data_IF_847674474239
#
_entry.id   IF_847674474239
#
_cell.length_a   1.000
_cell.length_b   1.000
_cell.length_c   1.000
_cell.angle_alpha   90.00
_cell.angle_beta   90.00
_cell.angle_gamma   90.00
#
_symmetry.space_group_name_H-M   'P 1'
#
loop_
_entity.id
_entity.type
_entity.pdbx_description
1 polymer ?
#
# COMPACT_ATOMS: atom_id res chain seq x y z
N UNK A 1 10.28 13.94 -12.21
CA UNK A 1 11.01 13.11 -12.10
C UNK A 1 9.89 11.85 -12.14
N UNK A 2 10.30 10.25 -13.16
CA UNK A 2 9.69 8.96 -12.89
C UNK A 2 9.25 8.76 -11.05
N UNK A 3 8.39 8.67 -10.62
CA UNK A 3 7.95 8.92 -9.24
C UNK A 3 7.14 7.15 -9.60
N UNK A 4 7.68 6.31 -8.69
CA UNK A 4 7.38 5.28 -7.73
C UNK A 4 6.24 5.08 -6.80
N UNK A 5 4.87 5.22 -6.43
CA UNK A 5 4.16 4.97 -5.33
C UNK A 5 4.38 3.76 -5.48
N UNK A 6 3.67 3.53 -4.03
CA UNK A 6 3.91 2.17 -3.45
C UNK A 6 2.69 0.93 -4.32
N UNK A 7 1.64 1.73 -4.97
CA UNK A 7 0.68 1.20 -5.45
C UNK A 7 0.74 0.59 -6.73
N UNK A 8 2.02 0.48 -7.16
CA UNK A 8 2.90 0.69 -8.69
C UNK A 8 3.90 -0.93 -8.38
N UNK A 9 4.19 -0.68 -7.21
CA UNK A 9 5.05 -1.68 -6.36
C UNK A 9 4.89 -3.16 -7.26
N UNK A 10 3.15 -3.69 -7.56
CA UNK A 10 3.02 -5.25 -7.65
C UNK A 10 3.65 -5.22 -8.98
N UNK A 11 2.59 -3.99 -9.96
CA UNK A 11 3.18 -4.58 -11.69
C UNK A 11 5.04 -4.76 -11.92
N UNK A 12 5.40 -4.04 -10.65
CA UNK A 12 7.08 -4.04 -10.89
C UNK A 12 7.77 -4.93 -10.58
N UNK A 13 7.28 -5.96 -9.50
CA UNK A 13 7.40 -7.13 -8.77
C UNK A 13 7.01 -8.97 -9.13
N UNK A 14 6.04 -8.26 -9.65
CA UNK A 14 5.19 -9.36 -10.65
C UNK A 14 5.19 -9.60 -11.81
N UNK A 15 4.61 -8.84 -12.69
CA UNK A 15 4.39 -8.38 -14.20
C UNK A 15 5.91 -8.31 -14.60
N UNK A 16 6.79 -9.26 -14.81
CA UNK A 16 8.05 -9.15 -15.97
C UNK A 16 7.75 -8.88 -17.35
N UNK A 17 6.61 -8.61 -18.08
CA UNK A 17 6.20 -8.81 -19.22
C UNK A 17 5.56 -7.39 -19.40
N UNK A 18 5.39 -6.32 -18.55
CA UNK A 18 4.72 -5.04 -18.85
C UNK A 18 5.61 -3.88 -18.56
N UNK A 19 6.83 -3.94 -18.81
CA UNK A 19 8.09 -2.64 -18.54
C UNK A 19 7.33 -1.85 -19.38
N UNK A 20 7.54 -1.90 -20.41
CA UNK A 20 6.76 -0.91 -22.05
C UNK A 20 5.56 -0.50 -21.36
N UNK A 21 4.50 -0.92 -20.77
CA UNK A 21 2.98 -0.65 -20.65
C UNK A 21 3.19 0.42 -18.96
N UNK A 22 3.86 -0.12 -17.76
CA UNK A 22 3.95 0.57 -17.02
C UNK A 22 4.65 1.90 -16.84
N UNK A 23 6.19 2.20 -17.59
CA UNK A 23 6.72 2.92 -18.40
C UNK A 23 5.38 4.17 -18.36
N UNK A 24 4.95 4.06 -19.84
CA UNK A 24 3.91 4.07 -21.00
C UNK A 24 3.09 5.11 -19.92
N UNK A 25 2.10 4.40 -19.05
CA UNK A 25 1.67 4.37 -18.09
C UNK A 25 2.08 5.79 -17.21
N UNK A 26 3.41 5.70 -16.51
CA UNK A 26 3.98 6.46 -15.80
C UNK A 26 4.50 7.64 -16.52
N UNK A 27 4.65 7.95 -17.56
CA UNK A 27 4.73 8.88 -18.50
C UNK A 27 3.79 9.67 -19.15
N UNK A 28 2.78 9.16 -19.25
CA UNK A 28 1.84 10.05 -19.86
C UNK A 28 1.08 10.86 -18.88
N UNK A 29 0.76 11.90 -19.51
CA UNK A 29 0.30 13.07 -18.17
C UNK A 29 -1.13 12.59 -17.29
N UNK A 30 -1.06 13.12 -16.11
CA UNK A 30 -2.06 12.01 -15.22
C UNK A 30 -2.94 12.85 -14.76
N UNK A 31 -3.74 13.46 -15.81
CA UNK A 31 -4.75 14.26 -15.73
C UNK A 31 -6.42 13.17 -15.47
N UNK A 32 -6.29 12.29 -15.32
CA UNK A 32 -7.28 11.04 -15.01
C UNK A 32 -7.71 11.61 -13.79
N UNK A 33 -9.12 11.84 -13.84
CA UNK A 33 -9.69 12.22 -12.00
C UNK A 33 -10.77 11.15 -11.92
N UNK A 34 -9.83 9.75 -11.10
CA UNK A 34 -10.83 9.45 -10.66
C UNK A 34 -11.67 9.02 -9.51
N UNK A 35 -12.20 10.37 -8.98
CA UNK A 35 -13.22 10.79 -8.18
C UNK A 35 -14.38 10.47 -8.41
N UNK A 36 -14.87 10.56 -9.31
CA UNK A 36 -15.88 9.84 -10.09
C UNK A 36 -16.61 8.29 -9.80
N UNK A 37 -15.48 7.44 -9.25
CA UNK A 37 -15.65 6.06 -9.17
C UNK A 37 -16.03 5.97 -7.90
N UNK A 38 -17.12 5.28 -7.97
CA UNK A 38 -17.87 5.04 -6.51
C UNK A 38 -16.66 4.47 -5.48
N UNK A 39 -15.76 3.33 -5.92
CA UNK A 39 -15.34 2.85 -4.75
C UNK A 39 -14.10 3.91 -4.37
N UNK A 40 -13.62 4.98 -5.56
CA UNK A 40 -12.55 5.34 -4.84
C UNK A 40 -13.16 6.78 -4.34
N UNK A 41 -14.15 7.23 -4.41
CA UNK A 41 -15.02 8.24 -3.75
C UNK A 41 -15.27 7.86 -1.85
N UNK A 42 -15.87 6.72 -1.69
CA UNK A 42 -15.76 5.77 -0.58
C UNK A 42 -15.10 5.84 -0.06
N UNK A 43 -13.49 5.63 -0.73
CA UNK A 43 -12.17 5.42 -0.18
C UNK A 43 -11.91 6.77 0.73
N UNK A 44 -11.71 7.72 -0.34
CA UNK A 44 -11.52 9.03 0.29
C UNK A 44 -11.95 9.42 1.55
N UNK A 45 -13.88 9.59 1.02
CA UNK A 45 -14.68 9.58 2.25
C UNK A 45 -14.72 8.86 3.31
N UNK A 46 -14.45 7.96 3.33
CA UNK A 46 -14.21 6.91 4.53
C UNK A 46 -12.48 6.75 5.12
N UNK A 47 -12.01 7.40 4.73
CA UNK A 47 -10.39 6.91 5.25
C UNK A 47 -10.11 7.73 6.76
N UNK A 48 -10.84 8.74 7.08
CA UNK A 48 -10.86 9.37 8.21
C UNK A 48 -11.72 8.72 9.09
N UNK A 49 -12.73 8.19 8.83
CA UNK A 49 -13.78 7.43 9.70
C UNK A 49 -12.61 5.74 10.09
N UNK A 50 -12.12 5.37 9.29
CA UNK A 50 -11.23 3.96 9.27
C UNK A 50 -9.85 4.55 10.36
N UNK A 51 -9.21 5.45 10.22
CA UNK A 51 -8.52 5.85 11.13
C UNK A 51 -8.73 6.06 12.26
N UNK A 52 -9.78 6.72 12.59
CA UNK A 52 -10.75 6.83 14.17
C UNK A 52 -11.07 5.29 14.66
N UNK A 53 -11.50 4.63 13.53
CA UNK A 53 -11.92 3.37 14.80
C UNK A 53 -10.57 2.34 14.80
N UNK A 54 -9.39 2.41 13.92
CA UNK A 54 -8.20 1.97 14.66
C UNK A 54 -7.90 2.22 15.65
N UNK A 55 -8.04 3.90 15.77
CA UNK A 55 -7.43 4.30 17.42
C UNK A 55 -8.27 4.20 18.39
N UNK A 56 -9.20 3.17 18.12
CA UNK A 56 -10.74 2.81 19.51
C UNK A 56 -10.09 1.70 19.66
N UNK A 57 -9.61 0.65 18.18
CA UNK A 57 -9.28 -0.77 18.42
C UNK A 57 -8.02 -0.97 19.01
N UNK A 58 -7.22 0.28 19.04
CA UNK A 58 -5.66 0.05 19.95
C UNK A 58 -6.61 0.39 21.29
N UNK A 59 -7.39 1.25 21.44
CA UNK A 59 -8.04 1.77 22.66
C UNK A 59 -8.16 0.79 23.51
N UNK A 60 -9.01 0.09 22.78
CA UNK A 60 -9.84 -1.30 23.48
C UNK A 60 -8.64 -2.33 23.83
N UNK A 61 -7.47 -2.52 23.28
CA UNK A 61 -5.95 -3.65 23.96
C UNK A 61 -5.16 -2.92 24.89
N UNK A 62 -5.75 -1.80 25.33
CA UNK A 62 -4.99 -0.80 26.41
C UNK A 62 -3.65 -0.02 25.53
N UNK A 63 -3.55 0.42 24.53
CA UNK A 63 -2.62 0.83 23.53
C UNK A 63 -3.00 2.34 23.24
N UNK A 64 -1.98 3.08 23.87
CA UNK A 64 -2.21 4.55 23.94
C UNK A 64 -1.54 4.52 22.00
N UNK A 65 -2.46 5.33 21.33
CA UNK A 65 -2.17 5.51 19.98
C UNK A 65 -2.77 6.64 19.38
N UNK A 66 -1.85 7.26 18.76
CA UNK A 66 -2.24 8.77 17.97
C UNK A 66 -1.88 8.59 16.62
N UNK A 67 -2.50 9.28 15.20
CA UNK A 67 -2.14 9.46 14.21
C UNK A 67 -2.44 10.47 13.59
N UNK A 68 -1.24 10.83 13.04
CA UNK A 68 -1.00 11.92 11.71
C UNK A 68 -0.91 11.56 10.58
N UNK A 69 -2.20 12.65 9.70
CA UNK A 69 -2.00 12.10 8.35
C UNK A 69 -0.50 12.39 7.52
N UNK A 70 -0.09 11.86 6.20
CA UNK A 70 1.05 11.73 6.29
C UNK A 70 0.99 12.11 4.14
N UNK A 71 1.59 13.26 3.76
CA UNK A 71 1.34 13.41 2.78
C UNK A 71 2.12 12.78 2.26
N UNK A 72 3.07 12.93 0.47
CA UNK A 72 3.69 12.75 -0.34
C UNK A 72 5.61 12.48 0.93
N UNK A 73 6.00 11.44 1.10
CA UNK A 73 7.33 11.22 1.67
C UNK A 73 8.50 10.70 0.41
N UNK A 74 9.82 11.72 0.37
CA UNK A 74 10.40 11.27 -0.60
C UNK A 74 11.46 10.70 0.17
N UNK A 75 12.38 8.87 -0.26
CA UNK A 75 13.07 8.95 -0.04
C UNK A 75 14.25 9.36 0.21
N UNK A 76 14.70 9.85 1.25
CA UNK A 76 16.24 10.92 1.43
C UNK A 76 17.69 10.52 0.50
N UNK A 77 17.78 9.30 0.74
CA UNK A 77 18.88 8.51 -0.33
C UNK A 77 18.59 8.06 -1.85
N UNK A 78 17.27 7.92 -2.48
CA UNK A 78 16.74 7.60 -3.66
C UNK A 78 15.16 8.65 -3.99
N UNK A 79 15.68 9.80 -4.68
CA UNK A 79 14.59 10.80 -4.44
C UNK A 79 13.34 10.33 -5.76
N UNK A 80 13.76 9.47 -6.25
CA UNK A 80 13.08 8.37 -7.50
C UNK A 80 11.90 7.64 -6.51
N UNK A 81 12.05 7.05 -5.41
CA UNK A 81 10.85 6.73 -4.30
C UNK A 81 10.70 7.32 -3.96
N UNK A 82 8.98 7.01 -3.28
CA UNK A 82 8.47 7.73 -2.81
C UNK A 82 6.96 6.99 -2.26
N UNK A 83 6.53 7.33 -1.48
CA UNK A 83 5.10 6.68 -0.84
C UNK A 83 4.40 7.84 -0.39
N UNK A 84 3.33 7.20 -0.40
CA UNK A 84 1.87 8.36 0.54
C UNK A 84 0.94 7.40 1.62
N UNK A 85 2.25 7.11 2.65
CA UNK A 85 1.69 6.38 3.86
C UNK A 85 -0.31 7.52 3.94
N UNK A 86 -1.25 6.73 4.63
CA UNK A 86 -2.34 7.23 5.07
C UNK A 86 -1.77 7.52 6.13
N UNK A 87 -1.62 7.34 7.05
CA UNK A 87 -1.20 8.45 8.20
C UNK A 87 0.11 7.84 9.12
N UNK A 88 1.06 8.44 9.86
CA UNK A 88 2.29 8.07 10.50
C UNK A 88 1.48 7.86 12.17
N UNK A 89 2.13 6.93 12.83
CA UNK A 89 1.24 6.27 14.20
C UNK A 89 2.27 6.56 15.10
N UNK A 90 2.33 7.15 16.69
CA UNK A 90 2.55 6.91 17.80
C UNK A 90 2.02 6.51 18.33
N UNK A 91 2.63 5.28 18.86
CA UNK A 91 1.89 3.99 20.22
C UNK A 91 2.90 4.46 21.61
N UNK A 92 2.07 4.44 22.91
CA UNK A 92 2.76 4.09 23.80
C UNK A 92 2.37 2.54 24.20
N UNK A 93 3.44 1.82 24.71
CA UNK A 93 3.65 0.58 25.43
C UNK A 93 4.30 0.86 26.51
N UNK A 94 3.62 0.07 27.76
CA UNK A 94 4.39 -0.04 28.72
C UNK A 94 5.75 0.85 29.09
N UNK A 95 5.38 2.49 28.65
CA UNK A 95 6.68 3.20 29.27
C UNK A 95 7.35 3.41 28.16
N UNK A 96 6.74 2.71 26.61
CA UNK A 96 7.81 2.74 25.38
C UNK A 96 7.33 3.42 24.49
N UNK A 97 8.06 4.33 23.80
CA UNK A 97 7.51 4.99 22.72
C UNK A 97 7.32 4.15 21.48
N UNK A 98 6.95 3.90 20.72
CA UNK A 98 7.18 3.38 19.36
C UNK A 98 6.44 3.91 17.98
N UNK A 99 7.18 3.91 16.99
CA UNK A 99 6.78 4.76 15.53
C UNK A 99 6.20 4.13 14.35
N UNK A 100 4.96 3.59 13.84
CA UNK A 100 4.82 3.15 12.81
C UNK A 100 3.82 3.85 11.68
N UNK A 101 3.26 2.78 10.80
CA UNK A 101 2.85 3.18 10.10
C UNK A 101 1.42 2.72 9.95
N UNK A 102 0.30 4.14 9.48
CA UNK A 102 -1.22 3.04 9.25
C UNK A 102 -1.47 3.18 7.76
N UNK A 103 -2.13 1.95 7.38
CA UNK A 103 -2.29 2.19 5.84
C UNK A 103 -3.66 1.07 5.87
N UNK A 104 -4.45 1.86 5.22
CA UNK A 104 -5.80 1.56 5.15
C UNK A 104 -6.46 1.27 3.74
N UNK A 105 -7.85 0.38 4.12
CA UNK A 105 -8.70 0.51 2.78
C UNK A 105 -9.81 0.42 3.20
N UNK A 106 -10.57 1.22 2.69
CA UNK A 106 -12.20 1.47 2.68
C UNK A 106 -12.61 0.45 1.37
N UNK A 107 -13.02 -0.49 1.96
CA UNK A 107 -13.76 -1.55 0.98
C UNK A 107 -15.74 -0.88 1.02
N UNK A 108 -15.68 -0.33 -0.30
CA UNK A 108 -16.73 -0.25 -1.12
C UNK A 108 -17.54 -2.11 -1.18
N UNK A 109 -19.10 -1.83 -0.40
CA UNK A 109 -19.47 -3.10 -0.18
C UNK A 109 -21.26 -2.30 -0.45
N UNK A 110 -21.90 -3.74 -0.40
CA UNK A 110 -23.47 -3.80 -0.74
C UNK A 110 -23.51 -3.58 1.12
N UNK A 111 -24.85 -2.96 1.65
CA UNK A 111 -25.20 -3.14 2.90
C UNK A 111 -25.46 -4.42 3.57
N UNK A 112 -24.95 -5.00 4.48
CA UNK A 112 -24.65 -6.00 4.97
C UNK A 112 -24.04 -6.98 4.84
N UNK A 113 -23.00 -6.80 3.69
CA UNK A 113 -22.06 -7.74 2.99
C UNK A 113 -21.21 -8.28 4.23
N UNK A 114 -21.10 -9.36 4.17
CA UNK A 114 -19.96 -10.05 5.28
C UNK A 114 -18.68 -9.84 4.75
N UNK A 115 -17.34 -10.36 5.60
CA UNK A 115 -16.33 -10.87 5.08
C UNK A 115 -16.37 -11.74 3.65
N UNK A 116 -16.84 -13.05 4.44
CA UNK A 116 -17.23 -14.45 3.57
C UNK A 116 -17.86 -14.06 2.08
N UNK A 117 -18.65 -13.19 2.15
CA UNK A 117 -19.60 -12.52 0.65
C UNK A 117 -18.11 -12.09 -0.14
N UNK A 118 -17.75 -10.83 0.50
CA UNK A 118 -16.47 -10.32 -0.41
C UNK A 118 -15.36 -11.36 -0.93
N UNK A 119 -15.20 -11.95 -0.27
CA UNK A 119 -13.63 -13.37 -0.22
C UNK A 119 -14.34 -13.48 -1.20
N UNK A 120 -15.49 -14.54 -1.40
CA UNK A 120 -16.46 -15.58 -2.39
C UNK A 120 -16.78 -14.58 -4.20
N UNK A 121 -17.05 -13.59 -4.01
CA UNK A 121 -17.64 -12.68 -4.49
C UNK A 121 -16.89 -11.94 -5.40
N UNK A 122 -15.12 -11.76 -4.91
CA UNK A 122 -14.13 -11.11 -5.38
C UNK A 122 -12.94 -11.77 -5.56
N UNK A 123 -12.74 -12.03 -6.88
CA UNK A 123 -11.57 -12.90 -7.60
C UNK A 123 -10.78 -12.33 -6.13
N UNK A 124 -10.27 -11.29 -7.14
CA UNK A 124 -8.89 -10.22 -6.24
C UNK A 124 -9.18 -9.51 -4.88
N UNK A 125 -9.81 -10.20 -3.95
CA UNK A 125 -9.81 -9.54 -2.81
C UNK A 125 -8.45 -9.53 -1.95
N UNK A 126 -8.44 -8.86 -0.82
CA UNK A 126 -7.22 -8.84 -0.23
C UNK A 126 -7.22 -9.87 1.05
N UNK A 127 -8.36 -9.81 1.44
CA UNK A 127 -8.79 -11.43 2.88
C UNK A 127 -8.82 -12.39 2.73
N UNK A 128 -8.96 -13.81 2.74
CA UNK A 128 -9.09 -14.95 3.19
C UNK A 128 -9.37 -15.68 4.58
N UNK A 129 -9.95 -16.61 3.89
CA UNK A 129 -10.61 -17.09 5.25
C UNK A 129 -9.18 -18.30 4.88
N UNK A 130 -8.46 -18.47 6.12
CA UNK A 130 -7.48 -19.90 6.51
C UNK A 130 -7.85 -20.29 7.90
N UNK A 131 -8.02 -22.05 8.15
CA UNK A 131 -7.95 -22.14 9.06
C UNK A 131 -9.36 -21.40 9.84
N UNK A 132 -10.35 -21.63 9.56
CA UNK A 132 -11.28 -20.05 10.33
C UNK A 132 -11.46 -18.59 10.39
N UNK A 133 -9.84 -18.40 10.42
CA UNK A 133 -9.30 -16.98 10.64
C UNK A 133 -9.32 -16.35 9.50
N UNK A 134 -9.83 -15.04 9.66
CA UNK A 134 -9.93 -13.75 8.30
C UNK A 134 -8.32 -13.25 8.43
N UNK A 135 -7.49 -13.85 7.69
CA UNK A 135 -6.12 -13.29 7.29
C UNK A 135 -6.15 -12.07 5.66
N UNK A 136 -4.92 -10.86 5.93
CA UNK A 136 -4.09 -10.63 4.71
C UNK A 136 -3.82 -12.00 4.06
N UNK A 137 -3.79 -11.44 2.76
CA UNK A 137 -3.28 -12.66 1.90
C UNK A 137 -1.78 -12.39 1.42
N UNK A 138 -0.56 -12.95 1.21
CA UNK A 138 0.29 -12.51 1.29
C UNK A 138 1.05 -12.55 -0.42
N UNK A 139 0.27 -12.91 -0.95
CA UNK A 139 0.15 -13.22 -2.38
C UNK A 139 -0.51 -12.13 -3.09
N UNK A 140 -1.01 -11.27 -2.27
CA UNK A 140 -2.16 -10.29 -3.22
C UNK A 140 -1.68 -8.77 -3.12
N UNK A 141 -1.71 -8.39 -3.99
CA UNK A 141 -1.27 -7.03 -4.42
C UNK A 141 -0.83 -5.71 -2.96
N UNK A 142 -2.06 -5.82 -2.59
CA UNK A 142 -2.14 -5.11 -1.34
C UNK A 142 -1.00 -5.44 -0.49
N UNK A 143 -0.33 -6.45 0.14
CA UNK A 143 0.57 -6.61 0.76
C UNK A 143 1.88 -6.44 0.33
N UNK A 144 1.73 -6.84 -1.03
CA UNK A 144 3.47 -5.87 -1.67
C UNK A 144 3.14 -4.40 -1.16
N UNK A 145 2.43 -4.05 -1.44
CA UNK A 145 2.28 -2.43 -1.40
C UNK A 145 2.53 -2.52 0.49
N UNK A 146 2.49 -2.96 1.46
CA UNK A 146 2.46 -2.62 2.85
C UNK A 146 4.08 -2.51 3.08
N UNK A 147 4.62 -4.01 2.28
CA UNK A 147 5.77 -4.27 2.46
C UNK A 147 6.69 -2.91 1.85
N UNK A 148 6.25 -2.80 0.57
CA UNK A 148 7.04 -1.36 -0.37
C UNK A 148 7.06 -0.12 0.76
N UNK A 149 5.89 -0.16 1.23
CA UNK A 149 5.61 1.26 2.33
C UNK A 149 6.41 1.12 3.46
N UNK A 150 6.87 -0.27 4.14
CA UNK A 150 7.41 -0.27 4.69
C UNK A 150 9.34 0.40 4.32
N UNK A 151 9.64 -0.80 3.38
CA UNK A 151 11.08 -0.56 2.77
C UNK A 151 11.09 0.92 2.35
N UNK A 152 10.34 1.55 1.95
CA UNK A 152 10.08 2.40 1.73
C UNK A 152 10.97 3.76 3.07
N UNK A 153 10.19 3.57 4.00
CA UNK A 153 9.86 4.49 5.09
C UNK A 153 11.12 4.03 6.29
N UNK A 154 11.66 3.03 6.01
CA UNK A 154 12.16 2.60 7.07
C UNK A 154 11.56 2.44 8.66
N UNK A 155 10.66 1.70 8.32
CA UNK A 155 9.81 1.59 10.18
C UNK A 155 9.48 0.35 10.22
N UNK A 156 9.49 0.19 11.10
CA UNK A 156 9.42 -1.36 12.16
C UNK A 156 8.63 -2.00 11.84
N UNK A 157 7.05 -1.31 11.54
CA UNK A 157 5.75 -1.60 11.55
C UNK A 157 5.09 -1.39 10.59
N UNK A 158 3.89 -1.75 10.58
CA UNK A 158 2.66 -1.05 9.35
C UNK A 158 1.67 -1.93 10.12
N UNK A 159 0.50 -1.20 10.76
CA UNK A 159 -0.72 -1.57 10.99
C UNK A 159 -1.87 -1.07 9.52
N UNK A 160 -2.02 -2.33 9.10
CA UNK A 160 -2.97 -2.59 7.88
C UNK A 160 -4.39 -2.09 8.36
N UNK A 161 -5.33 -1.44 8.12
CA UNK A 161 -6.89 -1.94 8.42
C UNK A 161 -7.83 -1.18 7.86
N UNK A 162 -8.67 -2.49 7.28
CA UNK A 162 -9.43 -2.36 6.26
C UNK A 162 -10.91 -2.45 6.72
N UNK A 163 -11.85 -1.61 6.27
CA UNK A 163 -12.89 -1.10 6.58
C UNK A 163 -14.33 -1.62 5.78
N UNK A 164 -15.10 -2.11 6.41
CA UNK A 164 -16.17 -2.43 5.34
C UNK A 164 -17.76 -2.17 6.14
N UNK A 165 -18.06 -1.06 6.24
CA UNK A 165 -19.55 -0.64 6.96
C UNK A 165 -18.87 -0.21 8.27
N UNK A 166 -19.28 -0.78 9.29
CA UNK A 166 -19.21 -1.26 10.63
C UNK A 166 -18.42 -1.89 11.12
N UNK A 167 -17.50 -2.62 10.69
CA UNK A 167 -16.84 -3.67 10.65
C UNK A 167 -15.31 -3.52 10.41
N UNK A 168 -14.35 -3.81 11.18
CA UNK A 168 -12.90 -3.17 11.12
C UNK A 168 -12.05 -4.14 11.00
N UNK A 169 -11.42 -4.50 9.90
CA UNK A 169 -9.87 -5.74 10.52
C UNK A 169 -8.67 -5.50 10.57
N UNK A 170 -8.06 -5.40 11.36
CA UNK A 170 -6.40 -4.78 12.01
C UNK A 170 -5.51 -6.07 11.68
N UNK A 171 -4.53 -5.23 11.22
CA UNK A 171 -3.37 -6.38 11.88
C UNK A 171 -1.83 -6.03 11.21
N UNK A 172 -0.96 -6.08 12.20
CA UNK A 172 0.16 -5.69 12.56
C UNK A 172 1.06 -6.80 11.81
N UNK A 173 1.93 -5.71 10.10
CA UNK A 173 3.15 -6.62 9.76
C UNK A 173 3.90 -5.85 10.39
N UNK A 174 5.18 -6.57 10.72
CA UNK A 174 6.35 -6.32 11.40
C UNK A 174 7.62 -6.64 10.19
N UNK A 175 8.46 -5.48 10.30
CA UNK A 175 9.44 -5.31 9.37
C UNK A 175 10.02 -6.46 9.25
N UNK A 176 10.44 -7.09 8.44
CA UNK A 176 11.26 -8.36 7.57
C UNK A 176 12.01 -8.33 6.59
N UNK A 177 13.17 -8.01 7.04
CA UNK A 177 14.08 -7.99 6.15
C UNK A 177 14.50 -8.80 5.24
N UNK A 178 14.04 -10.24 5.45
CA UNK A 178 14.33 -11.79 4.41
C UNK A 178 13.29 -11.44 3.44
N UNK A 179 11.72 -10.85 3.70
CA UNK A 179 10.84 -10.52 2.89
C UNK A 179 11.04 -9.76 2.05
N UNK A 180 11.76 -8.21 2.66
CA UNK A 180 12.06 -7.61 1.50
C UNK A 180 13.11 -7.29 0.25
N UNK A 181 12.35 -7.93 -0.43
CA UNK A 181 13.13 -7.58 -1.85
C UNK A 181 12.33 -7.40 -3.34
N UNK A 182 11.28 -6.59 -2.50
CA UNK A 182 10.12 -5.52 -3.47
C UNK A 182 10.86 -4.51 -4.05
N UNK A 183 11.83 -3.82 -3.27
CA UNK A 183 12.30 -2.48 -3.19
C UNK A 183 13.94 -2.69 -4.28
N UNK A 184 14.29 -3.62 -3.91
CA UNK A 184 15.69 -4.24 -4.85
C UNK A 184 15.12 -4.28 -6.21
N UNK A 185 13.89 -4.85 -6.86
CA UNK A 185 13.29 -5.45 -7.69
C UNK A 185 13.15 -3.67 -8.09
N UNK A 186 12.32 -2.85 -7.85
CA UNK A 186 11.79 -1.50 -8.02
C UNK A 186 12.98 -0.80 -8.41
N UNK A 187 14.34 -0.75 -7.26
CA UNK A 187 15.46 0.00 -7.96
C UNK A 187 16.31 -0.70 -9.66
N UNK A 188 15.90 -1.76 -9.52
CA UNK A 188 16.30 -2.55 -10.70
C UNK A 188 15.52 -1.92 -11.92
N UNK A 189 14.23 -1.36 -11.50
CA UNK A 189 13.44 -1.40 -12.71
C UNK A 189 13.76 -0.11 -13.15
N UNK A 190 14.09 0.82 -12.40
CA UNK A 190 14.16 2.32 -12.70
C UNK A 190 15.71 1.98 -13.47
N UNK A 191 16.79 1.85 -12.87
CA UNK A 191 17.79 1.58 -13.54
C UNK A 191 17.98 1.36 -15.08
N UNK A 192 16.71 0.21 -15.33
CA UNK A 192 16.08 -0.26 -16.52
C UNK A 192 15.56 1.06 -17.64
N UNK A 193 15.15 2.27 -16.75
CA UNK A 193 13.70 2.83 -17.16
C UNK A 193 14.91 4.17 -17.06
N UNK A 194 15.70 4.74 -16.66
CA UNK A 194 16.73 5.62 -16.86
C UNK A 194 17.93 5.38 -18.08
N UNK A 195 18.26 4.27 -17.95
CA UNK A 195 18.97 3.65 -19.70
C UNK A 195 18.43 3.61 -20.69
N UNK A 196 16.99 2.86 -20.80
CA UNK A 196 16.24 3.58 -21.83
C UNK A 196 15.73 5.12 -22.49
N UNK A 197 15.48 5.93 -21.07
CA UNK A 197 15.52 7.64 -21.27
C UNK A 197 17.03 7.69 -22.29
N UNK A 198 18.02 7.33 -21.79
CA UNK A 198 19.17 7.76 -22.59
C UNK A 198 19.16 7.32 -23.65
N UNK A 199 18.88 6.47 -23.98
CA UNK A 199 19.09 5.27 -25.27
C UNK A 199 17.75 6.20 -26.31
N UNK A 200 17.26 7.70 -26.11
CA UNK A 200 16.33 8.39 -26.84
C UNK A 200 16.97 8.81 -27.89
N UNK A 201 18.15 8.77 -28.26
CA UNK A 201 18.90 9.35 -29.44
C UNK A 201 18.97 7.98 -30.01
N UNK A 202 19.14 6.24 -29.60
CA UNK A 202 19.02 5.18 -30.46
C UNK A 202 18.23 4.30 -29.96
N UNK A 203 17.05 4.60 -30.37
CA UNK A 203 15.93 3.15 -30.10
C UNK A 203 15.86 1.81 -30.74
N UNK A 204 17.34 1.25 -30.66
CA UNK A 204 17.06 -0.21 -31.01
C UNK A 204 17.36 -1.11 -29.59
N UNK A 205 16.48 -1.35 -28.66
CA UNK A 205 16.80 -2.53 -28.19
C UNK A 205 16.04 -4.02 -28.74
N UNK A 206 17.30 -4.49 -29.60
CA UNK A 206 16.50 -6.06 -29.56
C UNK A 206 17.00 -6.69 -27.96
N UNK A 207 15.36 -7.16 -27.99
CA UNK A 207 15.24 -8.77 -27.02
C UNK A 207 16.21 -9.58 -27.61
#
# INVERSE_FOLDING_TARGET
GTVIVGTNVYSICVEKHHFQKLAKSILRDKDQDLSSIPAVRHGILSEEICRRRYVLEQTKKNICSATHPCELVVDPTASYLCCSPHATVVEVVNSIVSYGIFECKCVYAEPGATWNDLISSRESFCLERKDDKLQLRSDHAYYLQLIALSDTLDLNWIDTCILKGQDVYVRRLIHDEEVSSAVKKTHNFLLQLSSARYNKNNLICKL
#
